data_IF_582612062206
#
_entry.id   IF_582612062206
#
_cell.length_a   1.000
_cell.length_b   1.000
_cell.length_c   1.000
_cell.angle_alpha   90.00
_cell.angle_beta   90.00
_cell.angle_gamma   90.00
#
_symmetry.space_group_name_H-M   'P 1'
#
loop_
_entity.id
_entity.type
_entity.pdbx_description
1 polymer ?
#
# COMPACT_ATOMS: atom_id res chain seq x y z
N UNK A 1 1.87 0.09 -7.86
CA UNK A 1 1.31 0.83 -7.17
C UNK A 1 -0.17 1.91 -7.95
N UNK A 2 0.33 2.74 -8.58
CA UNK A 2 -0.30 3.69 -9.02
C UNK A 2 -1.66 3.02 -10.35
N UNK A 3 -1.68 2.04 -10.42
CA UNK A 3 -2.60 1.32 -11.86
C UNK A 3 -3.22 0.36 -10.12
N UNK A 4 -3.36 -0.28 -9.29
CA UNK A 4 -3.46 -0.66 -8.54
C UNK A 4 -4.96 0.31 -7.55
N UNK A 5 -4.24 1.77 -7.22
CA UNK A 5 -5.08 2.39 -6.73
C UNK A 5 -6.16 3.20 -7.94
N UNK A 6 -5.86 3.63 -8.98
CA UNK A 6 -6.29 3.64 -10.17
C UNK A 6 -7.58 2.41 -10.29
N UNK A 7 -7.13 0.78 -10.65
CA UNK A 7 -8.92 0.42 -10.45
C UNK A 7 -9.25 0.16 -9.19
N UNK A 8 -8.78 0.24 -7.67
CA UNK A 8 -9.67 0.28 -6.62
C UNK A 8 -10.82 1.27 -6.53
N UNK A 9 -9.63 2.36 -6.84
CA UNK A 9 -10.55 3.77 -6.28
C UNK A 9 -11.50 4.35 -7.79
N UNK A 10 -10.95 3.28 -8.83
CA UNK A 10 -11.94 3.69 -9.92
C UNK A 10 -11.66 5.51 -10.70
N UNK A 11 -10.79 6.08 -9.89
CA UNK A 11 -10.28 7.45 -10.17
C UNK A 11 -9.42 7.57 -10.82
N UNK A 12 -9.71 8.56 -12.09
CA UNK A 12 -8.22 9.29 -12.36
C UNK A 12 -7.18 9.64 -11.34
N UNK A 13 -5.97 8.82 -11.68
CA UNK A 13 -4.78 9.42 -10.45
C UNK A 13 -3.77 9.73 -11.56
N UNK A 14 -3.35 11.21 -11.68
CA UNK A 14 -2.25 11.85 -12.24
C UNK A 14 -1.15 11.33 -12.05
N UNK A 15 -0.06 11.35 -13.04
CA UNK A 15 1.22 10.80 -12.66
C UNK A 15 2.23 11.62 -13.27
N UNK A 16 3.02 12.29 -12.51
CA UNK A 16 4.41 12.92 -13.25
C UNK A 16 5.35 12.12 -12.70
N UNK A 17 6.25 12.06 -13.80
CA UNK A 17 7.91 11.38 -13.47
C UNK A 17 8.93 12.65 -12.77
N UNK A 18 9.30 12.78 -11.86
CA UNK A 18 10.00 12.97 -10.90
C UNK A 18 11.54 12.73 -10.67
N UNK A 19 12.80 13.59 -10.22
CA UNK A 19 14.16 13.07 -10.22
C UNK A 19 13.81 12.29 -9.33
N UNK A 20 14.61 11.48 -8.59
CA UNK A 20 15.05 10.20 -7.77
C UNK A 20 15.70 11.00 -6.64
N UNK A 21 14.36 10.91 -5.97
CA UNK A 21 14.78 11.40 -4.34
C UNK A 21 16.48 10.65 -3.88
N UNK A 22 17.70 11.53 -3.56
CA UNK A 22 18.68 10.88 -3.13
C UNK A 22 18.85 10.04 -1.76
N UNK A 23 19.47 8.86 -1.59
CA UNK A 23 19.60 8.17 -0.57
C UNK A 23 18.03 7.38 -0.42
N UNK A 24 17.16 6.96 -1.24
CA UNK A 24 16.09 5.99 -2.24
C UNK A 24 17.23 4.95 -2.67
N UNK A 25 17.30 3.66 -2.14
CA UNK A 25 17.42 2.49 -2.83
C UNK A 25 16.40 2.46 -4.26
N UNK A 26 17.11 1.21 -5.08
CA UNK A 26 15.67 0.89 -6.01
C UNK A 26 15.06 0.15 -6.21
N UNK A 27 15.65 -0.86 -5.05
CA UNK A 27 14.27 -1.77 -4.13
C UNK A 27 14.55 -2.20 -2.79
N UNK A 28 13.49 -2.31 -1.48
CA UNK A 28 13.40 -2.57 -0.75
C UNK A 28 12.52 -3.75 -0.04
N UNK A 29 13.12 -4.78 0.08
CA UNK A 29 12.06 -5.80 0.42
C UNK A 29 12.81 -6.99 1.20
N UNK A 30 11.85 -7.11 2.85
CA UNK A 30 12.41 -7.70 3.87
C UNK A 30 12.26 -9.32 2.95
N UNK A 31 12.78 -10.52 3.45
CA UNK A 31 12.48 -11.73 3.52
C UNK A 31 11.35 -12.23 4.97
N UNK A 32 10.25 -12.94 4.45
CA UNK A 32 9.15 -13.37 5.64
C UNK A 32 9.52 -14.61 6.37
N UNK A 33 10.38 -15.37 5.64
CA UNK A 33 11.01 -16.63 5.92
C UNK A 33 10.91 -16.75 7.23
N UNK A 34 11.83 -16.51 7.98
CA UNK A 34 11.53 -16.64 9.56
C UNK A 34 10.62 -16.30 10.14
N UNK A 35 9.94 -15.42 9.85
CA UNK A 35 8.50 -15.44 10.88
C UNK A 35 7.56 -16.08 10.36
N UNK A 36 7.32 -16.75 9.08
CA UNK A 36 6.58 -18.10 8.75
C UNK A 36 7.40 -18.77 9.40
N UNK A 37 8.43 -19.77 9.47
CA UNK A 37 9.10 -20.87 10.34
C UNK A 37 9.33 -20.70 12.00
N UNK A 38 9.46 -19.69 12.37
CA UNK A 38 9.48 -19.54 14.10
C UNK A 38 8.17 -19.01 14.88
N UNK A 39 7.23 -18.36 13.62
CA UNK A 39 6.15 -17.99 15.03
C UNK A 39 4.49 -18.99 14.01
N UNK A 40 4.73 -19.28 12.99
CA UNK A 40 3.86 -19.73 12.61
C UNK A 40 3.05 -18.96 11.43
N UNK A 41 4.05 -17.39 11.29
CA UNK A 41 2.59 -16.26 10.81
C UNK A 41 2.59 -16.20 9.39
N UNK A 42 1.44 -16.06 9.17
CA UNK A 42 1.01 -16.08 7.47
C UNK A 42 0.64 -14.70 7.49
N UNK A 43 0.79 -13.94 6.31
CA UNK A 43 -0.17 -12.73 6.24
C UNK A 43 -1.61 -13.27 5.79
N UNK A 44 -2.52 -12.59 6.70
CA UNK A 44 -3.78 -12.70 5.65
C UNK A 44 -4.11 -11.31 4.79
N UNK A 45 -3.32 -10.65 4.29
CA UNK A 45 -3.25 -9.69 3.76
C UNK A 45 -2.18 -9.61 2.36
N UNK A 46 -1.84 -10.35 1.62
CA UNK A 46 -0.77 -10.35 1.05
C UNK A 46 -1.67 -9.73 -0.56
N UNK A 47 -2.66 -9.29 -1.24
CA UNK A 47 -2.85 -8.86 -2.38
C UNK A 47 -2.95 -7.29 -2.19
N UNK A 48 -2.14 -6.84 -3.12
CA UNK A 48 -2.28 -5.16 -2.90
C UNK A 48 -3.60 -4.22 -3.53
N UNK A 49 -4.44 -5.10 -3.94
CA UNK A 49 -5.87 -4.47 -4.10
C UNK A 49 -6.76 -4.06 -2.74
N UNK A 50 -6.61 -5.10 -1.90
CA UNK A 50 -6.98 -5.39 -1.23
C UNK A 50 -6.99 -4.51 0.14
N UNK A 51 -5.06 -4.45 0.22
CA UNK A 51 -4.73 -3.60 1.25
C UNK A 51 -5.08 -2.22 0.53
N UNK A 52 -5.10 -1.44 -0.52
CA UNK A 52 -5.59 -0.13 -0.94
C UNK A 52 -7.00 -0.01 -0.87
N UNK A 53 -7.90 -1.15 -1.07
CA UNK A 53 -9.15 -0.91 -0.91
C UNK A 53 -9.96 -0.68 0.89
N UNK A 54 -9.37 -1.49 1.71
CA UNK A 54 -9.23 -1.28 3.03
C UNK A 54 -9.29 0.34 3.24
N UNK A 55 -7.91 1.21 3.03
CA UNK A 55 -7.59 1.98 3.42
C UNK A 55 -8.40 2.80 2.44
N UNK A 56 -8.77 3.11 1.18
CA UNK A 56 -9.36 3.49 0.81
C UNK A 56 -11.01 3.82 1.45
N UNK A 57 -11.37 3.01 1.87
CA UNK A 57 -12.81 2.64 2.15
C UNK A 57 -12.80 3.62 3.44
N UNK A 58 -11.32 3.59 4.05
CA UNK A 58 -11.50 4.39 5.66
C UNK A 58 -11.09 6.30 5.39
N UNK A 59 -10.30 6.61 4.51
CA UNK A 59 -10.48 7.40 3.87
C UNK A 59 -11.51 8.25 2.68
N UNK A 60 -11.96 7.58 2.63
CA UNK A 60 -13.54 8.04 1.86
C UNK A 60 -14.56 8.01 2.93
N UNK A 61 -14.83 7.07 3.72
CA UNK A 61 -15.56 7.60 5.06
C UNK A 61 -15.05 8.57 6.22
N UNK A 62 -13.70 8.97 6.17
CA UNK A 62 -13.18 9.78 6.98
C UNK A 62 -12.32 10.82 6.64
N UNK A 63 -12.89 11.33 5.38
CA UNK A 63 -11.76 12.56 4.62
C UNK A 63 -11.56 13.33 5.41
N UNK A 64 -11.68 13.85 6.69
CA UNK A 64 -10.91 15.01 7.67
C UNK A 64 -10.08 13.64 8.66
N UNK A 65 -10.15 12.45 8.77
CA UNK A 65 -9.57 11.71 9.82
C UNK A 65 -10.40 11.38 11.08
N UNK A 66 -9.80 11.11 12.05
CA UNK A 66 -10.64 11.30 13.41
C UNK A 66 -11.48 12.61 13.96
N UNK A 67 -12.98 12.21 14.77
CA UNK A 67 -12.86 13.50 15.41
C UNK A 67 -12.06 13.56 16.48
N UNK A 68 -11.87 14.93 16.97
CA UNK A 68 -10.95 15.62 17.54
C UNK A 68 -11.91 15.19 19.41
#
# INVERSE_FOLDING_TARGET
MVEAERKVTRHPIPLEIADRRPGNPDTLVASSDKARQVLGWQPKFDNIEMIIETAWKWHSTHPNGYAD
#
